data_IF_662142875918
#
_entry.id   IF_662142875918
#
_cell.length_a   1.000
_cell.length_b   1.000
_cell.length_c   1.000
_cell.angle_alpha   90.00
_cell.angle_beta   90.00
_cell.angle_gamma   90.00
#
_symmetry.space_group_name_H-M   'P 1'
#
loop_
_entity.id
_entity.type
_entity.pdbx_description
1 polymer ?
#
# COMPACT_ATOMS: atom_id res chain seq x y z
N UNK A 1 -14.55 -9.52 18.16
CA UNK A 1 -14.04 -9.98 17.24
C UNK A 1 -12.83 -9.18 17.44
N UNK A 2 -11.54 -9.80 16.76
CA UNK A 2 -10.15 -8.77 17.30
C UNK A 2 -9.82 -8.36 16.13
N UNK A 3 -9.85 -6.86 15.35
CA UNK A 3 -9.80 -6.24 14.47
C UNK A 3 -8.60 -7.40 13.35
N UNK A 4 -7.91 -7.85 13.59
CA UNK A 4 -6.84 -8.82 12.49
C UNK A 4 -7.52 -9.83 12.22
N UNK A 5 -8.71 -10.12 12.97
CA UNK A 5 -9.42 -11.35 12.55
C UNK A 5 -10.48 -10.98 11.74
N UNK A 6 -10.97 -9.79 11.78
CA UNK A 6 -11.93 -9.03 10.78
C UNK A 6 -11.17 -8.74 9.66
N UNK A 7 -9.43 -8.12 9.36
CA UNK A 7 -9.31 -7.96 8.10
C UNK A 7 -8.79 -9.23 7.41
N UNK A 8 -8.63 -10.63 7.99
CA UNK A 8 -8.44 -11.79 7.37
C UNK A 8 -9.35 -12.18 6.75
N UNK A 9 -10.81 -11.87 6.87
CA UNK A 9 -11.61 -12.24 5.72
C UNK A 9 -11.67 -11.48 4.32
N UNK A 10 -10.97 -10.68 4.46
CA UNK A 10 -10.92 -9.59 2.97
C UNK A 10 -9.45 -10.40 2.18
N UNK A 11 -9.79 -10.15 0.82
CA UNK A 11 -8.17 -10.44 0.14
C UNK A 11 -7.80 -9.52 0.43
N UNK A 12 -5.75 -10.47 -0.01
CA UNK A 12 -4.61 -9.72 0.28
C UNK A 12 -4.87 -8.32 0.26
N UNK A 13 -5.33 -7.67 -1.37
CA UNK A 13 -5.07 -6.48 -1.75
C UNK A 13 -6.09 -6.14 -2.34
N UNK A 14 -6.68 -4.90 -1.88
CA UNK A 14 -8.07 -4.40 -2.28
C UNK A 14 -7.53 -2.85 -3.06
N UNK A 15 -7.70 -2.91 -4.34
CA UNK A 15 -7.32 -1.30 -5.15
C UNK A 15 -8.90 -1.01 -5.80
N UNK A 16 -9.05 0.30 -5.21
CA UNK A 16 -9.81 1.51 -5.23
C UNK A 16 -9.72 2.66 -5.52
N UNK A 17 -10.81 2.99 -6.26
CA UNK A 17 -10.62 4.52 -6.90
C UNK A 17 -12.04 5.46 -6.07
N UNK A 18 -11.30 6.72 -6.31
CA UNK A 18 -12.39 7.65 -5.57
C UNK A 18 -11.87 9.23 -6.94
N UNK A 19 -12.69 9.64 -7.36
CA UNK A 19 -12.09 10.32 -8.70
C UNK A 19 -11.33 9.97 -9.80
N UNK A 20 -9.99 10.59 -9.92
CA UNK A 20 -8.78 10.54 -10.09
C UNK A 20 -7.67 9.89 -9.44
N UNK A 21 -8.40 9.86 -7.44
CA UNK A 21 -7.23 9.31 -7.13
C UNK A 21 -7.33 7.77 -7.23
N UNK A 22 -6.09 7.34 -6.96
CA UNK A 22 -6.65 5.49 -6.83
C UNK A 22 -5.77 5.27 -5.19
N UNK A 23 -5.68 3.92 -4.75
CA UNK A 23 -5.34 3.49 -3.50
C UNK A 23 -5.68 1.73 -3.45
N UNK A 24 -4.51 1.64 -3.07
CA UNK A 24 -4.20 -0.10 -2.49
C UNK A 24 -4.22 0.27 -0.82
N UNK A 25 -5.24 -1.08 -0.35
CA UNK A 25 -5.13 -1.69 0.94
C UNK A 25 -4.62 -2.71 0.58
N UNK A 26 -3.50 -3.25 1.87
CA UNK A 26 -2.77 -4.50 2.22
C UNK A 26 -3.80 -4.70 3.70
N UNK A 27 -4.56 -6.25 3.32
CA UNK A 27 -5.32 -6.53 4.34
C UNK A 27 -4.24 -7.73 5.19
N UNK A 28 -2.76 -7.92 5.39
CA UNK A 28 -2.33 -8.82 6.13
C UNK A 28 -0.65 -7.43 6.79
N UNK A 29 -0.50 -8.44 7.84
CA UNK A 29 0.74 -7.52 8.19
C UNK A 29 1.71 -7.09 6.92
N UNK A 30 2.06 -5.91 7.04
CA UNK A 30 1.75 -4.82 7.37
C UNK A 30 0.53 -4.13 7.34
N UNK A 31 -0.90 -4.30 7.99
CA UNK A 31 -1.97 -3.65 7.45
C UNK A 31 -1.74 -2.40 6.96
N UNK A 32 -2.31 -1.39 6.22
CA UNK A 32 -1.85 -0.24 5.37
C UNK A 32 -2.72 -0.23 4.36
N UNK A 33 -3.34 1.30 3.98
CA UNK A 33 -3.83 1.70 2.78
C UNK A 33 -2.50 2.95 2.30
N UNK A 34 -2.80 3.01 1.11
CA UNK A 34 -1.18 4.00 0.50
C UNK A 34 -1.99 4.30 -0.79
N UNK A 35 -1.86 5.67 -1.25
CA UNK A 35 -2.45 6.40 -2.37
C UNK A 35 -1.60 5.50 -3.37
N UNK A 36 -1.65 5.60 -4.72
CA UNK A 36 -1.17 5.13 -5.99
C UNK A 36 -1.22 6.16 -6.82
N UNK A 37 -0.03 6.58 -7.31
CA UNK A 37 0.58 7.50 -8.49
C UNK A 37 1.26 6.82 -9.43
N UNK A 38 0.66 6.71 -10.93
CA UNK A 38 1.58 6.33 -11.42
C UNK A 38 2.31 7.18 -12.45
N UNK A 39 3.25 6.89 -13.31
CA UNK A 39 3.91 7.91 -14.21
C UNK A 39 3.39 8.97 -14.62
N UNK A 40 2.70 7.96 -15.40
CA UNK A 40 1.91 8.63 -16.48
C UNK A 40 0.86 9.89 -16.15
N UNK A 41 0.39 9.65 -14.87
CA UNK A 41 -0.54 10.81 -14.18
C UNK A 41 0.72 12.00 -13.69
N UNK A 42 1.72 12.39 -14.63
CA UNK A 42 2.46 13.48 -14.19
C UNK A 42 3.34 13.70 -13.22
N UNK A 43 3.54 14.60 -12.01
CA UNK A 43 4.39 15.18 -11.42
C UNK A 43 3.37 14.42 -10.27
N UNK A 44 4.13 13.38 -9.65
CA UNK A 44 3.82 12.97 -8.49
C UNK A 44 3.39 13.92 -7.43
N UNK A 45 2.09 14.10 -6.87
CA UNK A 45 1.90 15.15 -5.38
C UNK A 45 2.77 14.40 -4.02
N UNK A 46 4.00 15.25 -3.59
CA UNK A 46 4.45 14.99 -2.64
C UNK A 46 3.39 14.37 -1.69
N UNK A 47 3.99 13.94 -0.77
CA UNK A 47 3.61 13.01 0.49
C UNK A 47 4.63 12.32 1.34
N UNK A 48 4.18 11.62 2.32
CA UNK A 48 4.86 11.49 3.35
C UNK A 48 4.96 9.75 3.30
N UNK A 49 6.23 9.46 3.51
CA UNK A 49 6.94 7.54 3.33
C UNK A 49 6.13 6.94 1.65
N UNK A 50 7.42 7.36 1.02
CA UNK A 50 7.15 6.85 -0.15
C UNK A 50 7.89 5.58 -0.32
N UNK A 51 7.36 4.85 -1.71
CA UNK A 51 7.89 3.72 -2.49
C UNK A 51 7.58 3.73 -4.15
N UNK A 52 8.38 3.74 -4.63
CA UNK A 52 8.70 4.24 -5.82
C UNK A 52 9.46 2.98 -6.79
N UNK A 53 8.85 2.12 -7.39
CA UNK A 53 9.34 1.17 -8.52
C UNK A 53 8.41 1.11 -9.73
N UNK A 54 9.20 0.92 -10.87
CA UNK A 54 8.15 0.57 -12.10
C UNK A 54 7.58 1.51 -12.69
N UNK A 55 7.76 2.75 -12.07
CA UNK A 55 6.78 3.90 -12.45
C UNK A 55 5.32 4.37 -11.86
N UNK A 56 5.41 3.09 -10.61
CA UNK A 56 4.38 3.58 -9.76
C UNK A 56 4.91 3.73 -8.14
N UNK A 57 4.55 5.37 -7.58
CA UNK A 57 4.84 5.39 -6.33
C UNK A 57 3.69 4.91 -5.55
N UNK A 58 3.64 4.75 -4.40
CA UNK A 58 2.96 4.34 -2.79
C UNK A 58 3.17 5.11 -2.46
N UNK A 59 2.26 6.51 -1.62
CA UNK A 59 2.62 7.31 -0.58
C UNK A 59 1.35 7.28 0.30
N UNK A 60 1.44 8.62 1.16
CA UNK A 60 0.61 8.56 2.39
C UNK A 60 0.02 7.34 3.07
N UNK A 61 0.85 6.58 3.40
CA UNK A 61 1.03 5.05 4.21
C UNK A 61 -0.34 5.76 5.47
N UNK A 62 -1.17 4.99 5.61
CA UNK A 62 -1.91 4.68 7.18
C UNK A 62 -2.04 3.22 7.39
N UNK A 63 -0.90 3.08 8.75
CA UNK A 63 -1.05 1.67 9.14
C UNK A 63 -2.46 1.49 9.88
N UNK A 64 -2.99 0.27 9.83
CA UNK A 64 -3.88 -0.14 10.43
C UNK A 64 -3.52 -1.18 11.70
N UNK A 65 -2.33 -1.43 11.36
CA UNK A 65 -1.28 -2.44 12.88
C UNK A 65 -0.93 -1.50 14.46
N UNK A 66 -0.77 -2.10 15.60
CA UNK A 66 0.17 -1.54 16.71
C UNK A 66 1.42 -1.01 15.69
N UNK A 67 2.34 -0.28 17.08
CA UNK A 67 3.71 0.01 16.61
C UNK A 67 4.48 -1.43 16.49
N UNK A 68 5.48 -1.29 15.78
CA UNK A 68 6.29 -2.78 15.98
C UNK A 68 6.99 -2.68 17.08
N UNK A 69 7.36 -3.95 17.04
CA UNK A 69 8.22 -4.53 18.44
C UNK A 69 9.85 -4.15 18.20
N UNK A 70 9.89 -4.58 16.47
CA UNK A 70 11.11 -4.56 15.80
C UNK A 70 11.04 -3.62 14.45
N UNK A 71 11.86 -2.23 14.84
CA UNK A 71 11.17 -1.33 13.26
C UNK A 71 11.88 -1.54 12.31
N UNK A 72 13.65 -2.57 11.99
CA UNK A 72 14.11 -2.92 11.57
C UNK A 72 13.71 -4.11 10.62
N UNK A 73 12.90 -4.63 11.24
CA UNK A 73 12.08 -6.55 10.69
C UNK A 73 10.35 -5.65 10.10
N UNK A 74 10.20 -4.61 10.47
CA UNK A 74 9.19 -3.98 10.47
C UNK A 74 9.19 -3.18 8.58
N UNK A 75 10.28 -2.15 8.88
CA UNK A 75 10.71 -1.99 7.65
C UNK A 75 11.39 -2.94 6.15
N UNK A 76 11.92 -3.72 6.68
CA UNK A 76 11.99 -4.96 5.38
C UNK A 76 10.85 -5.84 5.25
N UNK A 77 9.48 -5.86 5.98
CA UNK A 77 8.72 -6.41 5.53
C UNK A 77 7.91 -5.06 5.04
N UNK A 78 7.63 -4.38 5.41
CA UNK A 78 7.15 -3.20 4.67
C UNK A 78 7.81 -2.76 2.98
N UNK A 79 8.92 -2.75 3.00
CA UNK A 79 9.93 -2.84 1.56
C UNK A 79 9.11 -3.55 0.50
N UNK A 80 8.95 -4.94 1.23
CA UNK A 80 8.47 -6.34 0.41
C UNK A 80 7.01 -6.41 0.05
N UNK A 81 6.19 -5.64 1.20
CA UNK A 81 4.67 -5.83 0.94
C UNK A 81 5.08 -4.58 -0.42
N UNK A 82 5.54 -3.03 -0.52
CA UNK A 82 5.48 -2.50 -1.17
C UNK A 82 5.83 -2.73 -2.89
N UNK A 83 6.67 -3.84 -3.40
CA UNK A 83 6.77 -4.33 -4.19
C UNK A 83 5.55 -5.19 -4.69
N UNK A 84 5.25 -5.73 -3.95
CA UNK A 84 4.24 -6.86 -4.01
C UNK A 84 2.90 -6.01 -4.46
N UNK A 85 2.85 -4.67 -3.70
CA UNK A 85 1.40 -4.06 -4.28
C UNK A 85 1.76 -3.61 -5.06
N UNK A 86 3.27 -2.98 -5.76
CA UNK A 86 3.69 -2.53 -7.26
C UNK A 86 3.09 -3.71 -8.07
N UNK A 87 3.49 -4.98 -8.27
CA UNK A 87 3.12 -6.09 -8.84
C UNK A 87 1.81 -6.46 -8.92
N UNK A 88 1.22 -5.82 -7.92
CA UNK A 88 -0.46 -6.29 -8.31
C UNK A 88 -0.84 -4.95 -8.96
N UNK A 89 -0.99 -3.61 -8.84
CA UNK A 89 -1.49 -2.50 -9.10
C UNK A 89 -1.23 -3.04 -10.88
N UNK A 90 0.25 -3.28 -11.11
CA UNK A 90 0.76 -3.50 -13.09
C UNK A 90 0.00 -4.55 -13.38
N UNK A 91 -0.60 -5.64 -12.49
CA UNK A 91 -1.42 -6.39 -13.28
C UNK A 91 -3.11 -5.99 -13.44
N UNK A 92 -3.68 -4.64 -13.10
CA UNK A 92 -4.18 -4.20 -12.87
C UNK A 92 -4.57 -2.99 -14.39
N UNK A 93 -5.38 -3.49 -15.16
CA UNK A 93 -5.45 -2.33 -16.68
C UNK A 93 -6.18 -0.84 -16.07
N UNK A 94 -5.35 0.27 -17.21
CA UNK A 94 -5.64 1.66 -16.58
C UNK A 94 -6.89 1.43 -16.58
#
# INVERSE_FOLDING_TARGET
>A
MNRAALFNRYPEWIIGQDGASRFITHCRYPRLIAKIHRQTDGECPGGHYRHSENGITLYDFIFFGGKPADEARFAAVLTETCRRAVKKIGSVPD
#
